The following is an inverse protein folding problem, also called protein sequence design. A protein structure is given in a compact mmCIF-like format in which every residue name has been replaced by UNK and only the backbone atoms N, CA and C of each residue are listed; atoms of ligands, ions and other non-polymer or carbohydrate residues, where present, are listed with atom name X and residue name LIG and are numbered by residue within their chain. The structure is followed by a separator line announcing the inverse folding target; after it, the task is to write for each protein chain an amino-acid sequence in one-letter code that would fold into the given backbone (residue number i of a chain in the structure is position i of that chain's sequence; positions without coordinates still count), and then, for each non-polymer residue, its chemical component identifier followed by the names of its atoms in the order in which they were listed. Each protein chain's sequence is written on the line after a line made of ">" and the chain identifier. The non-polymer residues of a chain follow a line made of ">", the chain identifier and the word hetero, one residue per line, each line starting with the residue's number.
data_IF_900907818018
#
_entry.id   IF_900907818018
#
_cell.length_a   1.000
_cell.length_b   1.000
_cell.length_c   1.000
_cell.angle_alpha   90.00
_cell.angle_beta   90.00
_cell.angle_gamma   90.00
#
_symmetry.space_group_name_H-M   'P 1'
#
loop_
_entity.id
_entity.type
_entity.pdbx_description
1 polymer ?
#
# COMPACT_ATOMS: atom_id res chain seq x y z
N UNK A 1 -1.92 -18.97 7.10
CA UNK A 1 -2.32 -17.28 7.61
C UNK A 1 -1.37 -16.81 8.43
N UNK A 2 -0.78 -17.57 9.72
CA UNK A 2 -0.25 -16.80 10.53
C UNK A 2 0.86 -16.13 10.52
N UNK A 3 2.04 -16.89 9.90
CA UNK A 3 3.33 -16.55 9.68
C UNK A 3 3.56 -15.52 8.86
N UNK A 4 2.48 -15.12 7.43
CA UNK A 4 2.12 -14.64 6.48
C UNK A 4 1.59 -13.01 6.95
N UNK A 5 0.88 -13.32 7.84
CA UNK A 5 -0.06 -11.94 8.61
C UNK A 5 1.21 -11.27 9.31
N UNK A 6 1.99 -12.38 10.01
CA UNK A 6 2.78 -11.61 11.16
C UNK A 6 4.23 -11.01 10.52
N UNK A 7 4.92 -11.19 9.70
CA UNK A 7 5.67 -10.76 8.80
C UNK A 7 5.38 -9.18 8.33
N UNK A 8 4.16 -9.27 7.66
CA UNK A 8 3.70 -8.52 7.10
C UNK A 8 3.25 -7.26 8.17
N UNK A 9 2.57 -7.29 9.03
CA UNK A 9 2.25 -6.38 10.28
C UNK A 9 3.40 -5.75 10.68
N UNK A 10 4.55 -6.72 10.84
CA UNK A 10 6.09 -6.18 11.25
C UNK A 10 6.66 -4.83 10.28
N UNK A 11 6.75 -5.83 9.51
CA UNK A 11 6.99 -5.02 8.16
C UNK A 11 6.06 -3.80 7.35
N UNK A 12 4.86 -3.56 8.02
CA UNK A 12 4.25 -2.37 7.78
C UNK A 12 4.34 -1.47 8.89
N UNK A 13 4.31 -1.85 9.91
CA UNK A 13 4.60 -0.89 11.09
C UNK A 13 6.14 0.13 10.91
N UNK A 14 7.14 -0.73 10.37
CA UNK A 14 8.28 -0.29 10.25
C UNK A 14 8.40 0.50 9.29
N UNK A 15 7.25 0.33 7.78
CA UNK A 15 7.47 1.00 7.06
C UNK A 15 6.38 2.42 7.16
N UNK A 16 5.63 2.36 8.33
CA UNK A 16 4.87 3.87 8.47
C UNK A 16 5.99 4.03 8.80
N UNK A 17 6.62 4.19 10.11
CA UNK A 17 7.39 4.78 10.68
C UNK A 17 8.13 5.94 10.13
N UNK A 18 8.70 5.12 8.82
CA UNK A 18 9.70 5.63 8.03
C UNK A 18 8.93 6.57 6.99
N UNK A 19 8.16 6.49 6.29
CA UNK A 19 7.44 7.40 5.65
C UNK A 19 6.51 8.49 6.56
N UNK A 20 6.31 8.42 7.78
CA UNK A 20 5.53 9.49 8.77
C UNK A 20 7.14 10.19 8.84
N UNK A 21 8.32 9.69 8.83
CA UNK A 21 9.94 10.47 9.49
C UNK A 21 10.14 11.12 8.33
N UNK A 22 9.74 10.98 6.95
CA UNK A 22 10.43 10.87 5.90
C UNK A 22 9.73 12.54 5.86
N UNK A 23 8.11 12.31 5.79
CA UNK A 23 7.67 13.67 5.56
C UNK A 23 7.58 14.46 6.61
N UNK A 24 7.69 14.25 8.00
CA UNK A 24 8.83 15.03 8.99
C UNK A 24 9.68 15.79 8.82
N UNK A 25 10.46 15.22 8.09
CA UNK A 25 12.35 15.71 7.72
C UNK A 25 11.37 17.01 6.56
N UNK A 26 10.52 16.50 5.54
CA UNK A 26 10.32 17.33 4.22
C UNK A 26 9.29 18.98 5.07
N UNK A 27 8.80 18.75 5.97
CA UNK A 27 8.24 19.74 6.49
C UNK A 27 8.81 20.71 7.07
N UNK A 28 9.97 20.36 7.74
CA UNK A 28 11.13 21.11 8.69
C UNK A 28 12.46 21.87 8.13
N UNK A 29 11.62 21.87 6.48
CA UNK A 29 12.87 22.69 5.86
C UNK A 29 13.52 23.59 6.27
N UNK A 30 14.54 23.34 7.09
CA UNK A 30 16.19 23.73 6.79
C UNK A 30 17.41 22.96 6.98
N UNK A 31 18.24 22.69 5.25
CA UNK A 31 19.06 21.25 6.09
C UNK A 31 18.93 20.24 6.58
N UNK A 32 18.34 19.39 5.10
CA UNK A 32 18.26 18.38 5.85
C UNK A 32 19.64 17.13 5.80
N UNK A 33 20.01 17.17 6.90
CA UNK A 33 20.66 15.89 6.87
C UNK A 33 19.69 14.72 7.39
N UNK A 34 18.90 14.51 6.00
CA UNK A 34 18.43 13.05 5.92
C UNK A 34 19.37 12.17 6.30
N UNK A 35 19.29 10.96 7.26
CA UNK A 35 19.95 9.66 7.98
C UNK A 35 19.40 8.89 6.55
N UNK A 36 20.82 8.53 5.86
CA UNK A 36 20.80 7.79 5.27
C UNK A 36 20.51 6.76 6.44
N UNK A 37 19.40 6.09 6.40
CA UNK A 37 18.97 4.92 6.95
C UNK A 37 19.69 3.87 6.27
N UNK A 38 20.49 2.83 6.47
CA UNK A 38 20.65 1.95 5.85
C UNK A 38 19.78 0.53 5.51
N UNK A 39 18.86 1.51 4.40
CA UNK A 39 18.34 0.69 3.71
C UNK A 39 18.70 0.28 2.48
N UNK A 40 19.32 -0.95 2.90
CA UNK A 40 20.11 -1.94 2.09
C UNK A 40 18.51 -2.17 1.09
N UNK A 41 18.71 -1.78 -0.28
CA UNK A 41 17.84 -2.04 -1.67
C UNK A 41 17.74 -3.70 -1.58
N UNK A 42 17.64 -4.15 -0.43
CA UNK A 42 17.73 -6.13 -0.07
C UNK A 42 15.77 -6.73 -0.77
N UNK A 43 15.09 -5.64 -0.34
CA UNK A 43 13.63 -5.63 -0.68
C UNK A 43 13.75 -5.95 -2.17
N UNK A 44 13.00 -7.37 -2.15
CA UNK A 44 12.71 -7.91 -3.63
C UNK A 44 11.73 -7.51 -3.64
N UNK A 45 10.48 -7.41 -5.19
CA UNK A 45 9.36 -7.61 -5.57
C UNK A 45 9.02 -9.06 -5.15
N UNK A 46 7.39 -9.01 -4.20
CA UNK A 46 6.70 -10.00 -4.45
C UNK A 46 5.92 -10.52 -5.56
N UNK A 47 6.12 -11.89 -5.87
CA UNK A 47 5.19 -12.52 -6.98
C UNK A 47 3.78 -11.91 -6.92
N UNK A 48 3.12 -11.81 -7.55
CA UNK A 48 1.84 -11.72 -7.87
C UNK A 48 0.51 -12.69 -6.78
N UNK A 49 1.01 -14.08 -7.12
CA UNK A 49 0.74 -15.43 -6.66
C UNK A 49 1.28 -15.82 -5.03
N UNK A 50 2.80 -14.81 -4.79
CA UNK A 50 3.39 -15.43 -3.79
C UNK A 50 2.28 -15.34 -2.84
N UNK A 51 2.17 -16.92 -1.64
CA UNK A 51 1.25 -17.50 -0.96
C UNK A 51 -0.52 -17.64 -1.03
N UNK A 52 -0.69 -17.21 -2.32
CA UNK A 52 -2.28 -17.85 -2.98
C UNK A 52 -2.19 -19.43 -2.61
N UNK A 53 -1.16 -20.17 -2.81
CA UNK A 53 -1.17 -21.75 -2.01
C UNK A 53 -1.67 -22.25 -0.53
N UNK A 54 -1.42 -21.04 0.04
CA UNK A 54 -1.82 -20.90 1.83
C UNK A 54 -3.67 -21.14 1.35
N UNK A 55 -3.86 -20.59 0.44
CA UNK A 55 -5.49 -20.47 0.33
C UNK A 55 -6.34 -21.71 -0.01
N UNK A 56 -7.70 -22.02 0.77
CA UNK A 56 -8.37 -23.40 0.65
C UNK A 56 -8.93 -23.81 -0.70
N UNK A 57 -8.54 -25.06 -1.01
CA UNK A 57 -8.66 -25.62 -2.38
C UNK A 57 -7.97 -25.27 -3.22
N UNK A 58 -6.72 -24.85 -3.14
CA UNK A 58 -5.50 -24.32 -3.88
C UNK A 58 -5.06 -25.59 -4.34
N UNK A 59 -5.67 -26.72 -4.26
CA UNK A 59 -4.78 -28.55 -5.11
C UNK A 59 -5.28 -28.06 -6.20
N UNK A 60 -4.85 -27.63 -7.61
CA UNK A 60 -5.01 -28.04 -8.74
C UNK A 60 -5.63 -27.20 -9.54
N UNK A 61 -6.20 -26.13 -9.44
CA UNK A 61 -6.62 -25.10 -10.26
C UNK A 61 -5.72 -23.88 -10.66
N UNK A 62 -5.70 -23.79 -12.29
CA UNK A 62 -4.64 -22.42 -12.76
C UNK A 62 -5.18 -21.18 -12.34
N UNK A 63 -4.50 -19.96 -11.36
CA UNK A 63 -5.55 -18.93 -11.01
C UNK A 63 -5.33 -18.03 -12.00
N UNK A 64 -6.68 -18.13 -12.29
CA UNK A 64 -7.09 -16.82 -13.79
C UNK A 64 -6.49 -15.44 -12.30
N UNK A 65 -5.44 -14.69 -12.38
CA UNK A 65 -5.92 -13.30 -11.97
C UNK A 65 -6.76 -12.66 -12.61
N UNK A 66 -6.55 -12.36 -13.51
CA UNK A 66 -7.34 -11.19 -14.35
C UNK A 66 -9.19 -11.34 -14.41
N UNK A 67 -9.38 -12.76 -13.87
CA UNK A 67 -10.43 -13.13 -13.61
C UNK A 67 -11.30 -12.36 -12.40
N UNK A 68 -10.26 -12.89 -11.39
CA UNK A 68 -9.74 -12.24 -9.82
C UNK A 68 -10.08 -10.65 -9.73
N UNK A 69 -9.26 -10.09 -10.60
CA UNK A 69 -9.57 -8.45 -10.50
C UNK A 69 -10.80 -8.27 -11.06
N UNK A 70 -11.02 -8.45 -12.23
CA UNK A 70 -12.32 -8.19 -12.55
C UNK A 70 -14.19 -8.02 -11.52
N UNK A 71 -14.09 -9.31 -11.08
CA UNK A 71 -15.02 -9.46 -10.05
C UNK A 71 -15.21 -9.23 -8.87
N UNK A 72 -15.84 -7.75 -8.92
CA UNK A 72 -16.11 -7.00 -7.63
C UNK A 72 -16.79 -7.18 -6.64
N UNK A 73 -17.32 -8.02 -6.49
CA UNK A 73 -18.29 -8.80 -5.75
C UNK A 73 -18.62 -10.48 -5.17
N UNK A 74 -18.42 -10.93 -4.12
CA UNK A 74 -17.91 -12.71 -4.18
C UNK A 74 -19.38 -12.99 -4.40
N UNK A 75 -19.52 -14.03 -5.00
CA UNK A 75 -21.03 -14.76 -5.23
C UNK A 75 -21.30 -15.52 -3.99
N UNK A 76 -22.10 -14.53 -3.40
CA UNK A 76 -22.90 -15.65 -1.37
C UNK A 76 -23.87 -16.36 -1.75
N UNK A 77 -24.28 -17.05 -2.97
CA UNK A 77 -24.90 -17.86 -3.17
C UNK A 77 -23.81 -19.33 -3.85
N UNK A 78 -22.78 -19.17 -4.17
CA UNK A 78 -22.24 -20.15 -4.94
C UNK A 78 -21.77 -21.13 -3.76
N UNK A 79 -20.78 -22.30 -4.45
CA UNK A 79 -19.85 -23.25 -3.22
C UNK A 79 -19.04 -22.31 -2.15
N UNK A 80 -19.68 -22.30 -1.05
CA UNK A 80 -19.20 -21.75 0.23
C UNK A 80 -17.10 -21.82 -0.27
N UNK A 81 -17.23 -22.88 -0.19
CA UNK A 81 -15.51 -22.81 -0.06
C UNK A 81 -14.66 -22.28 -1.15
N UNK A 82 -15.95 -22.04 -2.67
CA UNK A 82 -14.94 -21.71 -3.61
C UNK A 82 -15.48 -19.78 -3.75
N UNK A 83 -16.22 -19.55 -3.17
CA UNK A 83 -16.12 -18.34 -2.69
C UNK A 83 -14.93 -17.69 -1.92
N UNK A 84 -14.50 -18.77 -0.70
CA UNK A 84 -13.76 -18.38 0.51
C UNK A 84 -12.28 -17.80 -0.12
N UNK A 85 -12.04 -19.45 -1.01
CA UNK A 85 -11.25 -19.19 -1.73
C UNK A 85 -10.66 -17.84 -2.79
N UNK A 86 -11.35 -17.83 -3.44
CA UNK A 86 -11.50 -16.60 -4.45
C UNK A 86 -11.24 -15.03 -3.29
N UNK A 87 -11.97 -14.80 -2.13
CA UNK A 87 -11.79 -14.12 -1.18
C UNK A 87 -10.66 -14.26 -0.60
N UNK A 88 -9.37 -15.25 -0.66
CA UNK A 88 -8.69 -15.49 0.41
C UNK A 88 -7.50 -14.99 -0.70
N UNK A 89 -7.28 -15.10 -2.38
CA UNK A 89 -6.75 -15.04 -3.20
C UNK A 89 -6.44 -13.51 -3.39
N UNK A 90 -7.65 -12.65 -3.41
CA UNK A 90 -8.01 -11.58 -3.46
C UNK A 90 -7.23 -10.33 -2.28
N UNK A 91 -7.60 -11.17 -1.11
CA UNK A 91 -6.54 -10.91 0.07
C UNK A 91 -5.17 -11.12 -0.14
N UNK A 92 -4.84 -11.89 -0.38
CA UNK A 92 -3.05 -12.33 -0.79
C UNK A 92 -2.52 -11.57 -1.86
N UNK A 93 -3.72 -11.43 -2.94
CA UNK A 93 -3.12 -10.12 -4.58
C UNK A 93 -2.95 -8.69 -3.65
N UNK A 94 -4.04 -8.45 -3.04
CA UNK A 94 -3.93 -7.04 -2.23
C UNK A 94 -2.96 -6.74 -1.61
N UNK A 95 -2.45 -7.80 -0.54
CA UNK A 95 -1.09 -7.82 -0.04
C UNK A 95 0.35 -7.75 -0.51
N UNK A 96 0.43 -8.41 -1.79
CA UNK A 96 1.37 -8.44 -2.30
C UNK A 96 1.34 -7.15 -3.09
N UNK A 97 0.48 -6.60 -4.06
CA UNK A 97 0.91 -5.26 -4.78
C UNK A 97 1.11 -4.20 -3.37
N UNK A 98 0.02 -3.87 -2.36
CA UNK A 98 0.69 -3.27 -1.33
C UNK A 98 1.89 -2.92 -1.10
N UNK A 99 2.31 -4.64 -0.97
CA UNK A 99 4.12 -4.43 -0.62
C UNK A 99 4.99 -4.05 -1.53
N UNK A 100 4.76 -4.43 -2.64
CA UNK A 100 5.34 -3.97 -3.77
C UNK A 100 5.39 -2.60 -4.33
N UNK A 101 4.26 -1.94 -4.27
CA UNK A 101 4.08 -0.29 -3.96
C UNK A 101 4.96 0.28 -3.21
N UNK A 102 4.88 -0.51 -1.79
CA UNK A 102 6.03 0.16 -0.53
C UNK A 102 7.48 0.08 -0.88
N UNK A 103 7.52 -1.20 -1.76
CA UNK A 103 9.29 -0.99 -2.06
C UNK A 103 9.54 -0.42 -2.90
N UNK A 104 8.71 0.00 -4.16
CA UNK A 104 8.92 1.19 -5.18
C UNK A 104 8.56 2.57 -4.74
N UNK A 105 8.08 2.89 -3.95
CA UNK A 105 8.23 3.86 -3.05
C UNK A 105 9.57 4.15 -2.53
N UNK A 106 9.99 3.19 -1.64
CA UNK A 106 11.19 3.55 -1.05
C UNK A 106 12.37 3.50 -2.03
N UNK A 107 12.33 2.72 -3.05
CA UNK A 107 13.26 2.93 -4.19
C UNK A 107 13.07 4.75 -4.41
N UNK A 108 12.20 4.67 -4.95
CA UNK A 108 11.83 6.37 -5.46
C UNK A 108 12.48 7.32 -4.40
N UNK A 109 12.01 6.94 -3.22
CA UNK A 109 12.91 8.44 -2.12
C UNK A 109 14.27 8.50 -1.92
N UNK A 110 14.63 6.94 -1.90
CA UNK A 110 16.35 6.76 -2.22
C UNK A 110 16.72 7.42 -3.16
N UNK A 111 16.00 7.39 -4.51
CA UNK A 111 16.46 8.10 -5.54
C UNK A 111 16.11 9.73 -5.54
N UNK A 112 15.08 9.89 -4.89
CA UNK A 112 14.68 11.68 -4.70
C UNK A 112 16.11 12.15 -3.71
N UNK A 113 16.43 11.24 -2.76
CA UNK A 113 17.84 11.54 -1.86
C UNK A 113 18.84 11.49 -2.49
N UNK A 114 19.28 11.03 -3.73
CA UNK A 114 19.85 11.17 -4.33
C UNK A 114 20.37 12.58 -5.53
N UNK A 115 18.71 12.77 -5.66
CA UNK A 115 18.62 13.84 -6.60
C UNK A 115 19.01 15.01 -6.10
N UNK A 116 18.76 15.24 -4.65
CA UNK A 116 18.47 16.42 -3.98
C UNK A 116 20.07 16.87 -3.31
N UNK A 117 21.12 15.69 -2.87
CA UNK A 117 22.30 15.74 -3.20
C UNK A 117 23.27 16.28 -4.19
N UNK A 118 22.81 15.91 -4.95
CA UNK A 118 23.20 16.53 -6.56
C UNK A 118 22.72 18.27 -6.75
N UNK A 119 21.18 18.36 -5.99
CA UNK A 119 21.10 19.91 -6.20
C UNK A 119 21.77 20.59 -5.26
N UNK A 120 21.92 19.82 -3.79
CA UNK A 120 23.03 20.85 -3.18
C UNK A 120 24.75 20.70 -3.65
N UNK A 121 24.87 20.07 -4.37
CA UNK A 121 26.25 20.08 -5.33
C UNK A 121 26.39 21.09 -5.65
N UNK A 122 25.35 20.83 -6.94
CA UNK A 122 25.47 22.31 -7.95
C UNK A 122 25.31 23.69 -6.95
N UNK A 123 24.49 23.55 -6.06
CA UNK A 123 24.41 24.82 -4.75
C UNK A 123 26.19 25.33 -4.63
N UNK A 124 27.11 24.33 -4.01
CA UNK A 124 28.14 24.69 -3.32
C UNK A 124 28.70 25.05 -5.14
N UNK A 125 29.16 24.45 -5.87
CA UNK A 125 29.83 25.07 -7.18
C UNK A 125 29.28 26.52 -7.51
N UNK A 126 28.51 26.65 -7.65
CA UNK A 126 27.97 28.11 -7.96
C UNK A 126 28.21 29.80 -7.12
N UNK A 127 28.72 29.19 -6.07
CA UNK A 127 29.52 29.92 -5.33
C UNK A 127 28.55 31.09 -4.97
N UNK A 128 28.42 32.53 -5.36
CA UNK A 128 27.95 33.68 -4.90
C UNK A 128 26.46 34.41 -5.52
N UNK A 129 26.74 33.34 -7.06
CA UNK A 129 25.97 33.66 -8.16
C UNK A 129 24.30 33.46 -7.79
N UNK A 130 23.82 34.63 -7.62
CA UNK A 130 22.26 34.63 -6.91
C UNK A 130 21.18 34.64 -8.01
N UNK A 131 21.54 34.36 -9.53
CA UNK A 131 20.70 34.02 -10.35
C UNK A 131 21.08 32.09 -10.67
N UNK A 132 22.41 31.80 -10.15
CA UNK A 132 22.07 30.39 -9.73
C UNK A 132 21.46 29.76 -9.04
N UNK A 133 22.06 30.13 -7.66
CA UNK A 133 21.16 29.85 -6.16
C UNK A 133 20.15 29.92 -6.46
N UNK A 134 19.31 31.13 -7.29
CA UNK A 134 17.64 31.25 -7.27
C UNK A 134 17.09 29.61 -8.05
N UNK A 135 17.95 29.28 -8.92
CA UNK A 135 17.72 28.34 -9.83
C UNK A 135 17.56 27.12 -8.81
N UNK A 136 18.41 27.06 -8.30
CA UNK A 136 18.80 26.12 -7.09
C UNK A 136 17.97 25.74 -6.49
N UNK A 137 17.49 26.57 -5.73
CA UNK A 137 16.25 26.78 -4.49
C UNK A 137 14.92 26.24 -5.41
N UNK A 138 14.62 26.82 -6.57
CA UNK A 138 13.37 26.54 -7.18
C UNK A 138 13.24 25.19 -7.60
N UNK A 139 14.53 24.82 -7.92
CA UNK A 139 14.37 22.89 -8.57
C UNK A 139 14.43 22.17 -6.78
N UNK A 140 15.24 22.51 -5.79
CA UNK A 140 14.68 22.12 -4.90
C UNK A 140 13.47 22.03 -4.31
N UNK A 141 12.55 23.08 -4.49
CA UNK A 141 11.35 23.31 -3.98
C UNK A 141 10.57 21.95 -5.03
N UNK A 142 10.72 22.18 -6.09
CA UNK A 142 9.84 21.47 -6.88
C UNK A 142 10.36 19.78 -6.71
N UNK A 143 11.52 19.74 -6.58
CA UNK A 143 11.64 18.22 -6.36
C UNK A 143 10.70 17.76 -5.12
N UNK A 144 10.91 18.65 -3.83
CA UNK A 144 9.91 18.27 -2.78
C UNK A 144 8.57 18.29 -2.77
N UNK A 145 8.10 18.99 -3.88
CA UNK A 145 6.69 19.19 -3.81
C UNK A 145 6.43 17.70 -5.00
N UNK A 146 7.35 17.34 -5.64
CA UNK A 146 6.87 16.07 -6.56
C UNK A 146 7.10 15.08 -5.32
N UNK A 147 7.99 14.82 -4.51
CA UNK A 147 7.94 14.04 -3.42
C UNK A 147 6.76 13.69 -2.41
N UNK A 148 6.80 14.79 -1.93
CA UNK A 148 5.24 14.87 -1.25
C UNK A 148 4.31 14.58 -1.81
N UNK A 149 3.92 14.90 -3.30
CA UNK A 149 2.55 14.41 -3.97
C UNK A 149 2.73 13.00 -4.08
N UNK A 150 4.20 12.50 -4.49
CA UNK A 150 4.37 10.72 -4.58
C UNK A 150 4.22 10.16 -3.07
N UNK A 151 4.49 10.40 -2.61
CA UNK A 151 4.31 10.44 -0.60
C UNK A 151 2.70 9.97 -0.33
N UNK A 152 1.81 11.00 -0.98
CA UNK A 152 0.61 11.05 -0.66
C UNK A 152 -0.06 10.61 -1.17
N UNK A 153 0.36 10.42 -2.42
CA UNK A 153 -0.43 9.50 -3.33
C UNK A 153 -0.20 8.03 -3.13
N UNK A 154 1.06 7.18 -2.19
CA UNK A 154 1.43 6.09 -2.37
C UNK A 154 0.71 5.91 -0.62
N UNK A 155 0.80 7.01 0.26
CA UNK A 155 -0.38 6.48 1.75
C UNK A 155 -2.00 6.28 1.62
N UNK A 156 -2.13 6.73 0.13
CA UNK A 156 -3.34 6.70 -0.12
C UNK A 156 -4.01 5.46 -0.93
N UNK A 157 -3.04 5.35 -1.38
CA UNK A 157 -3.43 3.45 -2.22
C UNK A 157 -3.20 2.29 -1.19
N UNK A 158 -1.96 2.97 -0.26
CA UNK A 158 -1.93 2.41 1.03
C UNK A 158 -2.84 2.15 2.15
N UNK A 159 -4.11 2.93 2.20
CA UNK A 159 -5.10 2.87 2.88
C UNK A 159 -6.40 2.40 2.18
N UNK A 160 -6.56 2.32 0.80
CA UNK A 160 -7.41 1.61 0.15
C UNK A 160 -7.14 0.41 0.18
N UNK A 161 -5.91 -0.35 0.44
CA UNK A 161 -5.46 -1.54 0.33
C UNK A 161 -6.33 -2.12 1.67
N UNK A 162 -6.03 -1.16 2.52
CA UNK A 162 -6.40 -1.93 4.09
C UNK A 162 -7.52 -2.03 4.23
N UNK A 163 -8.41 -1.11 3.94
CA UNK A 163 -9.65 -0.56 3.66
C UNK A 163 -10.35 -2.22 2.77
N UNK A 164 -9.71 -2.15 1.53
CA UNK A 164 -10.07 -3.44 0.92
C UNK A 164 -9.94 -4.99 1.41
N UNK A 165 -8.66 -5.23 2.12
CA UNK A 165 -8.66 -6.55 2.74
C UNK A 165 -9.48 -6.50 4.05
N UNK A 166 -9.78 -5.56 4.93
CA UNK A 166 -10.33 -5.50 5.63
C UNK A 166 -11.95 -6.09 4.99
N UNK A 167 -12.82 -5.29 4.44
CA UNK A 167 -13.55 -6.00 3.84
C UNK A 167 -14.09 -7.24 3.27
N UNK A 168 -13.10 -7.40 2.31
CA UNK A 168 -12.45 -8.92 2.41
C UNK A 168 -12.64 -10.06 3.38
N UNK A 169 -12.16 -9.80 4.24
CA UNK A 169 -11.95 -10.73 5.50
C UNK A 169 -12.94 -10.24 6.62
N UNK A 170 -14.31 -9.52 6.19
CA UNK A 170 -15.93 -9.26 6.66
C UNK A 170 -16.22 -10.14 6.05
N UNK A 171 -16.36 -10.21 4.64
CA UNK A 171 -17.13 -11.18 3.58
C UNK A 171 -16.76 -12.65 3.86
N UNK A 172 -15.55 -12.55 4.53
CA UNK A 172 -15.13 -14.41 4.59
C UNK A 172 -15.67 -14.48 6.01
N UNK A 173 -15.51 -13.76 7.22
CA UNK A 173 -15.98 -14.44 8.34
C UNK A 173 -17.75 -14.59 8.54
N UNK A 174 -18.11 -13.46 7.02
CA UNK A 174 -19.47 -14.02 6.88
C UNK A 174 -20.47 -14.94 6.35
N UNK A 175 -19.48 -15.40 5.42
CA UNK A 175 -19.38 -16.61 4.57
C UNK A 175 -19.46 -18.17 5.59
N UNK A 176 -18.26 -17.94 6.21
CA UNK A 176 -18.20 -18.93 7.59
C UNK A 176 -19.11 -19.14 8.45
N UNK A 177 -20.18 -17.72 8.79
CA UNK A 177 -21.13 -18.15 9.90
C UNK A 177 -22.10 -18.33 9.41
N UNK A 178 -22.40 -18.15 7.71
CA UNK A 178 -23.20 -18.85 6.93
C UNK A 178 -23.20 -20.42 6.53
N UNK A 179 -21.61 -20.81 6.67
CA UNK A 179 -22.19 -22.58 6.59
C UNK A 179 -22.17 -23.18 7.78
N UNK A 180 -21.81 -22.29 8.79
CA UNK A 180 -22.04 -22.96 10.12
C UNK A 180 -23.68 -22.47 10.65
N UNK A 181 -24.39 -21.80 10.28
CA UNK A 181 -25.51 -21.82 10.46
C UNK A 181 -27.11 -21.14 9.91
N UNK A 182 -26.35 -21.51 8.69
CA UNK A 182 -27.49 -21.02 7.38
C UNK A 182 -27.36 -19.80 7.08
N UNK A 183 -27.57 -19.33 5.93
CA UNK A 183 -27.53 -18.09 5.54
C UNK A 183 -29.10 -17.66 5.40
N UNK A 184 -29.26 -16.51 6.14
CA UNK A 184 -30.58 -15.74 5.99
C UNK A 184 -30.98 -15.29 4.41
N UNK A 185 -31.71 -15.03 3.52
CA UNK A 185 -32.58 -14.97 2.72
C UNK A 185 -31.81 -13.06 2.85
N UNK A 186 -30.99 -12.69 1.72
CA UNK A 186 -30.84 -11.20 1.70
C UNK A 186 -29.35 -10.94 1.71
N UNK A 187 -28.14 -11.70 2.17
CA UNK A 187 -26.70 -11.22 2.07
C UNK A 187 -26.70 -10.01 1.13
N UNK A 188 -27.12 -9.93 -0.13
CA UNK A 188 -26.29 -9.32 -1.59
C UNK A 188 -26.18 -7.70 -0.85
N UNK A 189 -27.12 -7.64 0.05
CA UNK A 189 -27.60 -5.92 0.01
C UNK A 189 -25.94 -5.40 0.65
N UNK A 190 -25.58 -5.89 1.65
CA UNK A 190 -24.35 -5.27 2.28
C UNK A 190 -22.91 -4.63 1.71
N UNK A 191 -22.57 -5.33 0.34
CA UNK A 191 -21.48 -5.42 0.31
C UNK A 191 -20.89 -3.73 -0.62
N UNK A 192 -22.55 -3.04 -1.13
CA UNK A 192 -22.51 -1.53 -1.65
C UNK A 192 -21.82 -0.65 -0.67
N UNK A 193 -22.13 -0.98 0.80
CA UNK A 193 -22.28 0.14 1.53
C UNK A 193 -20.89 0.25 2.98
N UNK A 194 -19.90 -0.60 2.97
CA UNK A 194 -18.95 -0.59 3.47
C UNK A 194 -17.57 0.13 2.95
N UNK A 195 -17.11 -0.30 1.38
CA UNK A 195 -16.24 0.58 1.18
C UNK A 195 -16.53 2.66 0.88
N UNK A 196 -17.62 2.57 1.33
CA UNK A 196 -18.22 4.11 1.44
C UNK A 196 -17.95 4.23 2.99
N UNK A 197 -18.45 3.78 3.62
CA UNK A 197 -17.92 4.02 4.62
C UNK A 197 -16.42 3.52 5.34
N UNK A 198 -15.59 3.32 5.06
CA UNK A 198 -14.12 2.87 5.35
C UNK A 198 -13.75 4.20 4.81
N UNK A 199 -13.68 4.89 3.88
CA UNK A 199 -13.01 5.60 3.15
C UNK A 199 -13.92 7.02 3.60
N UNK A 200 -15.11 7.42 3.89
CA UNK A 200 -15.97 8.46 4.49
C UNK A 200 -15.26 8.78 6.30
N UNK A 201 -15.29 7.44 6.90
CA UNK A 201 -14.50 7.54 8.10
C UNK A 201 -12.83 7.84 8.30
N UNK A 202 -12.17 7.69 7.54
CA UNK A 202 -11.19 8.01 6.80
C UNK A 202 -11.07 9.04 6.99
N UNK A 203 -11.88 9.91 5.92
CA UNK A 203 -11.77 11.31 5.54
C UNK A 203 -12.36 12.25 6.75
N UNK A 204 -13.78 12.01 6.98
CA UNK A 204 -13.90 11.89 8.57
C UNK A 204 -13.03 12.25 9.84
N UNK A 205 -12.20 11.36 10.37
CA UNK A 205 -11.23 11.25 11.25
C UNK A 205 -10.12 12.19 11.02
N UNK A 206 -9.66 12.68 10.13
CA UNK A 206 -9.19 14.03 9.71
C UNK A 206 -9.39 15.31 9.73
N UNK A 207 -10.30 15.94 10.87
CA UNK A 207 -10.29 17.32 10.89
C UNK A 207 -10.99 17.25 12.25
#
# INVERSE_FOLDING_TARGET
>A
MSKMVQEYIETAQRWKQTADHYQQQLIKFKKLTFVASQFADDFSLRDATYGMDECPGSDKFPIDIEELIRTVRPNLRGEIVEEQRKICQRIVLAKNNKYNDTITMMRTLIQRQRELQAIEGQRAAVGTNQGALAANDNETQRLLTRTTMDLNFWQSRSSAYDGYIAALQEDSDRLAKCAMRGCPDGLQNLIGNVVQAATLKAALSVD
#
